data_IF_052748083641
#
_entry.id   IF_052748083641
#
_cell.length_a   1.000
_cell.length_b   1.000
_cell.length_c   1.000
_cell.angle_alpha   90.00
_cell.angle_beta   90.00
_cell.angle_gamma   90.00
#
_symmetry.space_group_name_H-M   'P 1'
#
loop_
_entity.id
_entity.type
_entity.pdbx_description
1 polymer ?
#
# COMPACT_ATOMS: atom_id res chain seq x y z
N UNK A 1 -1.81 1.65 -7.82
CA UNK A 1 -2.86 0.42 -6.74
C UNK A 1 -1.88 0.12 -5.10
N UNK A 2 -0.74 -0.34 -5.14
CA UNK A 2 -0.40 -0.66 -3.20
C UNK A 2 -0.44 0.55 -3.05
N UNK A 3 0.16 1.24 -3.42
CA UNK A 3 -0.14 2.86 -2.34
C UNK A 3 -1.28 2.81 -1.78
N UNK A 4 -2.76 2.65 -2.40
CA UNK A 4 -3.87 2.93 -2.66
C UNK A 4 -4.50 2.14 -1.61
N UNK A 5 -3.93 0.43 -1.88
CA UNK A 5 -5.21 -0.31 -0.83
C UNK A 5 -4.38 -0.32 0.56
N UNK A 6 -3.08 -0.53 0.37
CA UNK A 6 -2.31 -0.62 1.50
C UNK A 6 -1.85 0.73 2.80
N UNK A 7 -2.81 1.93 1.63
CA UNK A 7 -2.52 3.01 2.39
C UNK A 7 -0.71 3.47 3.17
N UNK A 8 0.06 3.01 1.71
CA UNK A 8 1.48 3.63 1.76
C UNK A 8 1.83 4.80 1.19
N UNK A 9 2.70 5.39 1.96
CA UNK A 9 3.33 6.40 1.32
C UNK A 9 4.09 5.81 -0.08
N UNK A 10 4.02 6.88 -0.50
CA UNK A 10 5.20 6.38 -2.33
C UNK A 10 6.43 5.85 -2.26
N UNK A 11 7.28 6.59 -0.84
CA UNK A 11 8.54 6.75 -0.79
C UNK A 11 8.28 5.39 -0.11
N UNK A 12 7.57 4.27 0.67
CA UNK A 12 7.35 3.49 1.10
C UNK A 12 7.07 2.41 0.31
N UNK A 13 5.95 2.61 -0.63
CA UNK A 13 5.74 1.42 -2.07
C UNK A 13 7.14 1.37 -3.14
N UNK A 14 7.82 2.41 -3.10
CA UNK A 14 8.78 2.08 -4.05
C UNK A 14 10.27 0.81 -3.44
N UNK A 15 10.36 1.38 -1.96
CA UNK A 15 11.13 0.40 -1.19
C UNK A 15 10.81 -0.99 -1.27
N UNK A 16 9.90 -1.51 -1.58
CA UNK A 16 9.03 -2.65 -0.94
C UNK A 16 9.64 -3.27 -2.05
N UNK A 17 10.33 -5.04 -1.96
CA UNK A 17 11.16 -5.58 -2.68
C UNK A 17 10.10 -7.10 -2.87
N UNK A 18 10.44 -8.10 -4.13
CA UNK A 18 10.00 -9.38 -4.07
C UNK A 18 9.78 -9.89 -3.14
N UNK A 19 10.41 -10.42 -2.30
CA UNK A 19 10.38 -10.89 -1.10
C UNK A 19 9.79 -10.47 -0.02
N UNK A 20 9.34 -9.16 0.39
CA UNK A 20 7.90 -8.50 1.09
C UNK A 20 6.82 -8.90 1.14
N UNK A 21 6.34 -9.58 -0.55
CA UNK A 21 5.66 -9.83 -0.77
C UNK A 21 5.01 -11.19 -0.45
N UNK A 22 4.29 -11.76 0.35
CA UNK A 22 3.38 -12.89 0.85
C UNK A 22 2.10 -12.28 -0.11
N UNK A 23 1.73 -13.55 -0.89
CA UNK A 23 1.00 -13.77 -2.05
C UNK A 23 -0.30 -14.35 -0.92
N UNK A 24 -1.28 -14.02 -0.32
CA UNK A 24 -2.42 -14.97 0.01
C UNK A 24 -3.61 -14.87 -0.78
N UNK A 25 -4.02 -15.86 -0.59
CA UNK A 25 -5.26 -16.61 -1.90
C UNK A 25 -6.68 -15.67 -1.04
N UNK A 26 -6.29 -14.56 -0.95
CA UNK A 26 -8.12 -13.80 0.01
C UNK A 26 -8.97 -13.16 -1.30
N UNK A 27 -9.91 -13.42 -0.96
CA UNK A 27 -11.38 -13.08 -1.70
C UNK A 27 -11.06 -11.88 -2.72
N UNK A 28 -11.33 -11.39 -4.22
CA UNK A 28 -11.35 -10.65 -4.75
C UNK A 28 -11.96 -9.60 -4.76
N UNK A 29 -10.85 -8.71 -4.33
CA UNK A 29 -11.27 -7.34 -4.60
C UNK A 29 -11.50 -6.57 -5.85
N UNK A 30 -12.30 -6.82 -6.95
CA UNK A 30 -12.75 -7.21 -8.39
C UNK A 30 -11.41 -6.71 -9.32
N UNK A 31 -11.14 -5.41 -9.44
CA UNK A 31 -10.30 -4.58 -10.32
C UNK A 31 -9.44 -3.62 -9.54
N UNK A 32 -9.45 -3.95 -8.14
CA UNK A 32 -8.61 -3.32 -7.06
C UNK A 32 -7.58 -4.55 -6.39
N UNK A 33 -7.91 -5.46 -6.72
CA UNK A 33 -7.01 -6.88 -6.19
C UNK A 33 -5.50 -6.56 -6.53
N UNK A 34 -4.60 -6.24 -4.99
CA UNK A 34 -3.58 -6.08 -5.06
C UNK A 34 -2.54 -7.24 -5.12
N UNK A 35 -2.90 -8.41 -5.30
CA UNK A 35 -2.70 -9.70 -5.22
C UNK A 35 -2.57 -9.77 -7.00
N UNK A 36 -3.46 -9.84 -7.68
CA UNK A 36 -3.51 -9.79 -8.98
C UNK A 36 -2.70 -9.46 -9.82
N UNK A 37 -3.08 -8.34 -9.70
CA UNK A 37 -2.01 -7.02 -10.47
C UNK A 37 -1.07 -7.37 -9.89
N UNK A 38 -0.42 -7.40 -8.97
CA UNK A 38 1.27 -8.18 -8.53
C UNK A 38 1.68 -9.07 -9.47
N UNK A 39 0.56 -10.46 -9.53
CA UNK A 39 1.07 -11.64 -10.41
C UNK A 39 0.85 -11.42 -11.58
N UNK A 40 0.27 -10.52 -11.75
CA UNK A 40 0.33 -9.89 -13.73
C UNK A 40 1.45 -8.96 -14.07
N UNK A 41 1.51 -8.13 -12.79
CA UNK A 41 3.15 -7.28 -13.19
C UNK A 41 4.38 -8.63 -13.37
N UNK A 42 4.36 -9.34 -12.13
CA UNK A 42 5.59 -10.21 -12.00
C UNK A 42 5.68 -11.35 -13.30
N UNK A 43 4.19 -11.67 -13.64
CA UNK A 43 4.75 -12.32 -15.03
C UNK A 43 5.14 -11.53 -16.01
N UNK A 44 4.83 -10.36 -16.48
CA UNK A 44 5.36 -9.31 -17.79
C UNK A 44 6.46 -8.59 -17.77
N UNK A 45 7.01 -8.73 -16.29
CA UNK A 45 8.16 -7.77 -16.07
C UNK A 45 9.27 -9.08 -15.80
N UNK A 46 9.26 -10.38 -15.50
CA UNK A 46 10.01 -11.54 -15.07
C UNK A 46 10.58 -11.48 -13.99
N UNK A 47 10.65 -10.11 -12.94
CA UNK A 47 11.15 -9.47 -11.98
C UNK A 47 11.51 -11.15 -10.74
N UNK A 48 12.53 -11.45 -10.68
CA UNK A 48 12.48 -12.54 -9.30
C UNK A 48 13.55 -12.17 -8.03
N UNK A 49 13.77 -11.14 -8.04
CA UNK A 49 14.50 -10.54 -6.86
C UNK A 49 15.20 -9.05 -7.25
N UNK A 50 14.61 -8.45 -6.14
CA UNK A 50 15.06 -6.83 -5.86
C UNK A 50 13.69 -6.31 -5.70
N UNK A 51 14.39 -4.93 -6.24
CA UNK A 51 13.20 -3.65 -6.08
C UNK A 51 11.66 -4.20 -7.15
N UNK A 52 10.64 -3.99 -6.77
CA UNK A 52 9.61 -4.39 -7.67
C UNK A 52 9.01 -3.20 -8.43
N UNK A 53 9.48 -1.74 -8.06
CA UNK A 53 9.38 -0.61 -8.90
C UNK A 53 10.54 -0.36 -9.31
N UNK A 54 10.98 -0.71 -10.44
CA UNK A 54 12.27 -0.10 -11.17
C UNK A 54 12.68 1.08 -11.98
N UNK A 55 13.45 1.60 -12.58
CA UNK A 55 13.45 2.37 -13.45
C UNK A 55 13.68 1.83 -14.47
N UNK A 56 13.18 1.97 -15.89
CA UNK A 56 12.80 1.22 -17.61
C UNK A 56 14.12 1.01 -17.62
N UNK A 57 15.00 1.66 -17.39
CA UNK A 57 16.34 1.79 -17.95
C UNK A 57 17.63 1.16 -17.26
N UNK A 58 17.31 0.94 -15.71
CA UNK A 58 18.46 0.39 -14.87
C UNK A 58 17.63 -0.64 -13.75
N UNK A 59 17.49 -1.63 -14.22
CA UNK A 59 16.51 -2.85 -13.50
C UNK A 59 17.03 -3.01 -12.08
N UNK A 60 17.97 -2.18 -11.64
CA UNK A 60 18.39 -2.86 -10.43
C UNK A 60 17.94 -1.41 -9.36
N UNK A 61 17.98 -0.28 -10.08
CA UNK A 61 17.73 1.34 -9.76
C UNK A 61 16.43 1.14 -9.11
N UNK A 62 16.11 1.87 -8.24
CA UNK A 62 14.76 1.78 -7.43
C UNK A 62 14.37 3.16 -8.01
N UNK A 63 13.32 3.49 -8.92
CA UNK A 63 12.42 4.48 -9.32
C UNK A 63 11.80 5.86 -7.93
N UNK A 64 12.84 6.63 -8.66
CA UNK A 64 12.47 8.46 -7.71
C UNK A 64 10.71 8.27 -7.62
N UNK A 65 10.29 8.86 -6.32
CA UNK A 65 9.31 9.39 -6.21
C UNK A 65 8.44 10.43 -7.23
N UNK A 66 9.28 11.38 -7.63
CA UNK A 66 9.35 12.48 -8.79
C UNK A 66 8.71 11.35 -9.99
N UNK A 67 9.37 10.77 -10.40
CA UNK A 67 9.46 9.49 -11.92
C UNK A 67 7.99 9.49 -11.35
N UNK A 68 7.48 8.71 -10.20
CA UNK A 68 6.22 7.74 -10.20
C UNK A 68 5.26 8.76 -10.30
N UNK A 69 5.21 9.95 -9.29
CA UNK A 69 4.29 11.27 -9.38
C UNK A 69 4.12 11.47 -11.16
N UNK A 70 5.46 12.08 -11.89
CA UNK A 70 5.13 12.29 -13.07
C UNK A 70 4.42 11.04 -13.87
N UNK A 71 4.56 9.91 -14.28
CA UNK A 71 4.05 8.93 -14.62
C UNK A 71 2.16 8.78 -14.27
N UNK A 72 2.12 8.71 -12.32
CA UNK A 72 0.99 9.09 -12.74
C UNK A 72 0.08 10.07 -13.15
N UNK A 73 0.50 11.84 -13.27
CA UNK A 73 -0.23 12.68 -13.75
C UNK A 73 -0.15 12.38 -15.04
N UNK A 74 0.70 11.67 -15.84
CA UNK A 74 0.23 11.52 -16.98
C UNK A 74 -0.65 10.20 -17.53
N UNK A 75 -0.35 9.82 -16.56
CA UNK A 75 -1.84 8.57 -16.43
C UNK A 75 -3.64 9.39 -16.56
N UNK A 76 -3.27 10.60 -15.30
CA UNK A 76 -4.29 10.91 -15.19
C UNK A 76 -4.83 12.04 -16.65
N UNK A 77 -3.88 12.53 -17.63
CA UNK A 77 -4.11 13.32 -18.35
C UNK A 77 -4.76 12.48 -19.72
N UNK A 78 -4.09 11.39 -19.52
CA UNK A 78 -4.50 10.16 -20.46
C UNK A 78 -6.05 10.07 -20.80
N UNK A 79 -6.22 9.76 -19.08
CA UNK A 79 -8.26 9.44 -19.01
C UNK A 79 -8.88 10.93 -19.06
N UNK A 80 -8.14 11.97 -19.53
CA UNK A 80 -9.14 13.54 -19.40
C UNK A 80 -8.80 13.87 -17.93
N UNK A 81 -8.60 13.65 -17.05
CA UNK A 81 -8.47 14.18 -15.56
C UNK A 81 -7.34 15.01 -15.47
N UNK A 82 -7.63 16.60 -15.12
CA UNK A 82 -6.73 17.46 -14.91
C UNK A 82 -5.60 17.10 -13.48
N UNK A 83 -4.87 16.50 -13.69
CA UNK A 83 -3.29 16.20 -12.63
C UNK A 83 -3.23 17.35 -11.45
N UNK A 84 -3.93 18.29 -11.56
CA UNK A 84 -3.18 20.02 -10.83
C UNK A 84 -3.42 19.63 -9.35
N UNK A 85 -4.96 19.14 -9.08
CA UNK A 85 -4.96 18.84 -7.28
C UNK A 85 -4.28 17.64 -7.04
N UNK A 86 -3.58 16.62 -8.02
CA UNK A 86 -3.52 15.29 -7.57
C UNK A 86 -1.87 15.12 -6.85
N UNK A 87 -1.17 14.68 -5.59
CA UNK A 87 0.22 14.65 -5.50
C UNK A 87 0.52 13.17 -4.36
N UNK A 88 1.30 12.88 -4.33
CA UNK A 88 1.31 11.77 -3.63
C UNK A 88 0.95 11.14 -2.57
N UNK A 89 0.33 12.21 -1.80
CA UNK A 89 -0.36 11.81 -0.98
C UNK A 89 -1.85 11.20 -1.32
N UNK A 90 -2.04 11.83 -2.55
CA UNK A 90 -3.52 11.34 -2.88
C UNK A 90 -4.19 9.76 -3.21
N UNK A 91 -2.64 8.71 -3.25
CA UNK A 91 -3.43 7.34 -3.26
C UNK A 91 -3.76 7.11 -1.91
N UNK A 92 -3.05 7.78 -0.69
CA UNK A 92 -3.27 7.11 0.46
C UNK A 92 -4.56 8.28 1.03
N UNK A 93 -4.97 9.24 0.95
CA UNK A 93 -6.45 9.73 0.70
C UNK A 93 -7.33 9.40 0.20
N UNK A 94 -7.32 9.19 -0.74
CA UNK A 94 -8.08 8.41 -1.78
C UNK A 94 -8.04 6.45 -1.68
N UNK A 95 -7.54 6.25 -1.21
CA UNK A 95 -7.17 4.89 -0.35
C UNK A 95 -8.03 5.12 1.22
N UNK A 96 -8.30 5.64 2.02
CA UNK A 96 -8.85 6.11 3.04
C UNK A 96 -10.47 5.89 2.92
N UNK A 97 -11.03 7.09 1.92
CA UNK A 97 -12.12 7.37 1.31
C UNK A 97 -12.60 6.04 0.86
N UNK A 98 -12.20 5.67 -0.18
CA UNK A 98 -12.61 4.33 -0.14
C UNK A 98 -12.62 3.75 0.35
N UNK A 99 -11.70 2.80 1.48
CA UNK A 99 -12.29 1.91 2.43
C UNK A 99 -13.41 2.87 3.43
N UNK A 100 -13.44 3.90 3.98
CA UNK A 100 -14.41 4.37 4.85
C UNK A 100 -15.59 4.24 3.60
N UNK A 101 -16.00 4.60 2.29
CA UNK A 101 -17.25 4.96 1.38
C UNK A 101 -17.42 3.41 0.95
N UNK A 102 -16.68 2.97 0.50
CA UNK A 102 -17.28 1.20 -0.80
C UNK A 102 -17.08 0.28 0.70
N UNK A 103 -16.42 0.13 1.57
CA UNK A 103 -16.40 -0.47 2.32
C UNK A 103 -17.16 -0.79 3.68
N UNK A 104 -17.69 0.55 4.24
CA UNK A 104 -17.68 0.96 5.33
C UNK A 104 -17.16 0.72 6.37
N UNK A 105 -15.47 1.00 6.23
CA UNK A 105 -14.50 0.15 7.68
C UNK A 105 -14.79 1.21 8.55
N UNK A 106 -14.83 1.20 9.74
CA UNK A 106 -14.59 2.02 10.97
C UNK A 106 -13.12 2.97 10.70
N UNK A 107 -12.80 3.90 11.12
CA UNK A 107 -11.89 4.56 10.98
C UNK A 107 -10.88 3.89 11.87
N UNK A 108 -11.12 3.57 13.20
CA UNK A 108 -10.46 2.56 13.18
C UNK A 108 -9.31 1.46 12.83
N UNK A 109 -10.29 0.52 12.50
CA UNK A 109 -9.88 -0.32 11.41
C UNK A 109 -8.93 0.25 10.33
N UNK A 110 -9.85 1.59 9.73
CA UNK A 110 -8.49 2.16 8.98
C UNK A 110 -7.18 2.77 9.08
N UNK A 111 -7.14 3.11 10.37
CA UNK A 111 -5.82 3.34 10.94
C UNK A 111 -4.97 2.24 11.25
N UNK A 112 -5.68 1.21 12.26
CA UNK A 112 -5.03 -0.06 11.95
C UNK A 112 -4.65 -0.89 10.87
N UNK A 113 -5.13 -0.59 10.22
CA UNK A 113 -4.94 -1.56 8.59
C UNK A 113 -3.68 -0.62 7.50
N UNK A 114 -3.75 0.56 7.96
CA UNK A 114 -2.80 1.53 7.30
C UNK A 114 -1.56 1.55 8.15
N UNK A 115 -1.28 0.95 9.77
CA UNK A 115 -0.29 1.11 10.40
C UNK A 115 0.42 2.01 10.88
N UNK A 116 -1.05 3.39 10.91
CA UNK A 116 -1.06 4.34 12.15
C UNK A 116 -1.51 4.41 13.56
N UNK A 117 -0.57 4.70 13.96
CA UNK A 117 -1.22 4.51 15.69
C UNK A 117 -2.19 4.90 16.28
N UNK A 118 -2.82 4.88 16.26
CA UNK A 118 -4.12 5.13 17.15
C UNK A 118 -3.52 6.26 18.11
N UNK A 119 -2.33 5.69 18.70
CA UNK A 119 -2.09 6.59 20.24
C UNK A 119 -0.99 7.74 19.33
N UNK A 120 -1.66 9.39 19.26
CA UNK A 120 -0.72 10.05 18.55
C UNK A 120 1.19 9.93 18.65
N UNK A 121 1.41 9.33 20.33
CA UNK A 121 3.04 9.18 20.41
C UNK A 121 3.96 8.52 19.78
N UNK A 122 3.05 7.79 18.68
CA UNK A 122 4.34 7.11 17.81
C UNK A 122 3.49 7.02 16.32
N UNK A 123 4.15 7.35 15.35
CA UNK A 123 4.38 7.80 13.96
C UNK A 123 3.31 6.82 12.96
N UNK A 124 3.60 5.28 13.34
CA UNK A 124 3.95 3.93 12.04
C UNK A 124 4.17 2.93 12.74
N UNK A 125 3.67 1.49 12.84
CA UNK A 125 3.60 0.19 12.99
C UNK A 125 3.93 -0.52 11.81
N UNK A 126 5.22 -0.90 12.57
CA UNK A 126 5.55 -2.02 11.05
C UNK A 126 4.54 -3.38 10.71
N UNK A 127 4.72 -3.37 9.48
CA UNK A 127 3.27 -4.54 8.71
C UNK A 127 4.27 -5.98 8.21
N UNK A 128 4.09 -6.49 8.41
CA UNK A 128 4.47 -7.77 7.84
C UNK A 128 3.72 -8.57 6.56
N UNK A 129 2.30 -8.06 6.69
CA UNK A 129 1.55 -8.85 5.75
C UNK A 129 0.83 -7.48 4.90
N UNK A 130 0.57 -7.33 3.65
CA UNK A 130 0.73 -6.09 2.27
C UNK A 130 -0.63 -6.82 2.14
N UNK A 131 -1.05 -7.77 1.98
CA UNK A 131 -2.09 -8.15 1.29
C UNK A 131 -3.38 -8.71 2.17
N UNK A 132 -3.13 -8.94 3.58
CA UNK A 132 -4.11 -10.00 4.38
C UNK A 132 -5.26 -8.88 4.72
N UNK A 133 -6.24 -8.69 4.11
CA UNK A 133 -7.31 -7.54 4.98
C UNK A 133 -8.01 -7.94 5.44
N UNK A 134 -8.24 -9.41 5.93
CA UNK A 134 -8.95 -9.58 6.92
C UNK A 134 -8.47 -9.96 8.29
N UNK A 135 -6.87 -9.41 8.49
CA UNK A 135 -5.95 -9.86 9.30
C UNK A 135 -7.09 -9.26 10.75
N UNK A 136 -6.73 -10.37 11.78
CA UNK A 136 -7.38 -10.14 13.21
C UNK A 136 -6.25 -8.33 13.43
N UNK A 137 -6.76 -7.35 13.92
CA UNK A 137 -6.28 -6.72 14.75
C UNK A 137 -5.15 -6.95 15.57
N UNK A 138 -4.08 -7.01 14.94
CA UNK A 138 -3.22 -6.67 16.53
C UNK A 138 -3.08 -5.96 18.03
N UNK A 139 -4.17 -6.75 18.69
CA UNK A 139 -4.63 -5.94 20.47
C UNK A 139 -2.91 -5.73 20.82
N UNK A 140 -2.74 -5.00 20.91
CA UNK A 140 -1.40 -4.34 21.47
C UNK A 140 -2.55 -4.57 22.88
N UNK A 141 -1.16 -5.58 23.95
CA UNK A 141 -2.32 -5.59 25.11
C UNK A 141 -2.49 -4.05 26.13
N UNK A 142 -3.70 -4.38 26.46
CA UNK A 142 -4.51 -3.39 27.66
C UNK A 142 -3.25 -2.51 28.78
N UNK A 143 -2.15 -3.33 28.92
CA UNK A 143 -1.47 -3.02 29.84
C UNK A 143 -0.13 -2.51 29.72
N UNK A 144 -0.30 -2.42 28.58
CA UNK A 144 1.69 -2.19 27.92
C UNK A 144 1.82 -1.58 26.57
N UNK A 145 0.83 -1.47 25.80
CA UNK A 145 0.59 -0.83 24.78
C UNK A 145 1.64 -2.14 23.09
N UNK A 146 2.20 -2.72 23.90
CA UNK A 146 2.99 -3.49 23.25
C UNK A 146 2.50 -4.96 22.57
N UNK A 147 2.58 -6.03 21.33
CA UNK A 147 2.42 -7.08 21.01
C UNK A 147 3.37 -7.95 22.19
N UNK A 148 2.79 -8.54 22.95
CA UNK A 148 3.48 -9.71 24.21
C UNK A 148 2.30 -10.35 24.58
N UNK A 149 3.13 -11.24 25.34
CA UNK A 149 1.88 -12.48 25.83
C UNK A 149 1.30 -12.51 26.71
N UNK A 150 0.53 -10.78 26.43
CA UNK A 150 -0.60 -10.78 27.45
C UNK A 150 -1.36 -9.80 26.84
N UNK A 151 -1.59 -9.97 25.60
CA UNK A 151 -2.33 -9.67 24.50
C UNK A 151 -3.00 -11.13 23.95
#
# INVERSE_FOLDING_TARGET
MLAFVCLLHVNEVLKIQSHDIEVIDEETIKHLCPVRAYAEWVMQTQIKKGFIFRKMFFSDMQQSSEQCLTGFRNHLLDIGIDPSPYGMHSFQHGGCQWLSMDLCWPIRKICEWGGWSTDFLYMTIPRKSFFDMNRTPILACRLCGRICHCS
#
